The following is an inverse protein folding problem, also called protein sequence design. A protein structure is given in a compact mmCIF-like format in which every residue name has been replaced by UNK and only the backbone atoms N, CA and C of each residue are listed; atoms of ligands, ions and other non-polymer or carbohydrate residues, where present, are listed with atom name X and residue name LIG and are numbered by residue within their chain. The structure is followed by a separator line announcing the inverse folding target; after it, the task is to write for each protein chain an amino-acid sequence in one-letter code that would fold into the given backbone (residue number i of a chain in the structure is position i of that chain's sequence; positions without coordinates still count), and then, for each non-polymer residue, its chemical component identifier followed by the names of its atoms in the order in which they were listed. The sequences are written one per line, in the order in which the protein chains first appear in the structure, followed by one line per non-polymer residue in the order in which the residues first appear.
data_IF_866259674865
#
_entry.id   IF_866259674865
#
_cell.length_a   1.000
_cell.length_b   1.000
_cell.length_c   1.000
_cell.angle_alpha   90.00
_cell.angle_beta   90.00
_cell.angle_gamma   90.00
#
_symmetry.space_group_name_H-M   'P 1'
#
loop_
_entity.id
_entity.type
_entity.pdbx_description
1 polymer ?
#
# COMPACT_ATOMS: atom_id res chain seq x y z
N UNK A 1 11.06 27.54 6.65
CA UNK A 1 10.26 25.92 6.83
C UNK A 1 9.95 25.59 5.33
N UNK A 2 11.00 24.71 5.06
CA UNK A 2 10.61 23.91 4.18
C UNK A 2 9.24 22.90 4.44
N UNK A 3 7.85 23.67 3.64
CA UNK A 3 6.73 22.59 2.98
C UNK A 3 6.98 21.96 1.80
N UNK A 4 7.50 20.61 2.14
CA UNK A 4 7.22 19.64 0.96
C UNK A 4 6.50 19.31 1.11
N UNK A 5 5.17 19.99 0.43
CA UNK A 5 3.71 19.35 0.12
C UNK A 5 4.51 18.25 -0.76
N UNK A 6 3.06 16.99 0.17
CA UNK A 6 3.22 15.54 -1.04
C UNK A 6 2.80 16.05 -1.84
N UNK A 7 2.93 16.57 -3.17
CA UNK A 7 2.22 16.70 -4.43
C UNK A 7 2.06 15.41 -5.01
N UNK A 8 1.08 14.19 -4.77
CA UNK A 8 0.87 13.07 -5.52
C UNK A 8 -0.60 13.02 -5.74
N UNK A 9 -0.17 12.99 -7.38
CA UNK A 9 -1.70 12.53 -8.01
C UNK A 9 -1.66 12.24 -9.18
N UNK A 10 -2.61 11.34 -9.97
CA UNK A 10 -2.22 10.38 -11.11
C UNK A 10 -1.75 10.74 -12.06
N UNK A 11 -1.65 12.14 -12.73
CA UNK A 11 -0.99 13.09 -13.55
C UNK A 11 0.78 13.68 -13.08
N UNK A 12 0.83 13.49 -12.15
CA UNK A 12 2.27 13.67 -11.70
C UNK A 12 2.65 13.96 -10.06
N UNK A 13 4.06 13.43 -9.84
CA UNK A 13 4.34 13.26 -8.19
C UNK A 13 5.97 14.62 -7.84
N UNK A 14 5.79 14.99 -6.89
CA UNK A 14 7.38 15.79 -6.29
C UNK A 14 7.55 14.22 -5.72
N UNK A 15 9.17 14.35 -5.58
CA UNK A 15 9.90 13.82 -5.03
C UNK A 15 9.86 13.33 -4.01
N UNK A 16 8.86 13.03 -3.49
CA UNK A 16 8.42 12.61 -1.92
C UNK A 16 8.52 10.91 -1.12
N UNK A 17 9.57 10.94 -0.05
CA UNK A 17 10.09 9.56 -0.08
C UNK A 17 9.23 9.96 1.48
N UNK A 18 8.21 10.32 1.88
CA UNK A 18 7.94 10.20 2.85
C UNK A 18 6.31 9.47 2.70
N UNK A 19 6.45 7.86 3.05
CA UNK A 19 5.69 7.04 2.88
C UNK A 19 4.62 6.91 3.73
N UNK A 20 5.27 7.78 5.52
CA UNK A 20 3.83 7.39 6.37
C UNK A 20 3.02 8.42 6.33
N UNK A 21 3.38 9.51 5.54
CA UNK A 21 2.75 10.65 5.35
C UNK A 21 1.86 10.47 4.27
N UNK A 22 2.14 9.87 3.46
CA UNK A 22 1.43 9.49 2.33
C UNK A 22 0.14 8.48 2.66
N UNK A 23 0.75 7.36 3.74
CA UNK A 23 -0.41 6.77 4.33
C UNK A 23 -1.77 7.07 5.00
N UNK A 24 -1.38 8.39 5.91
CA UNK A 24 -2.15 9.28 6.64
C UNK A 24 -2.98 10.49 5.47
N UNK A 25 -2.59 10.97 4.92
CA UNK A 25 -2.91 11.82 3.42
C UNK A 25 -4.37 11.37 2.68
N UNK A 26 -3.65 10.00 2.31
CA UNK A 26 -4.59 9.10 1.58
C UNK A 26 -5.37 8.15 2.46
N UNK A 27 -5.47 8.27 3.10
CA UNK A 27 -6.15 7.24 4.27
C UNK A 27 -5.94 6.18 3.82
N UNK A 28 -4.80 5.61 3.75
CA UNK A 28 -4.50 3.84 3.86
C UNK A 28 -4.17 3.33 4.85
N UNK A 29 -3.94 1.68 4.87
CA UNK A 29 -3.55 1.03 5.74
C UNK A 29 -1.95 0.96 5.39
N UNK A 30 -0.94 0.80 6.63
CA UNK A 30 0.50 -0.02 6.64
C UNK A 30 0.32 -1.52 6.22
N UNK A 31 1.02 -1.72 4.89
CA UNK A 31 1.67 -3.29 4.57
C UNK A 31 2.21 -4.06 5.96
N UNK A 32 2.85 -3.14 6.95
CA UNK A 32 3.62 -3.51 7.74
C UNK A 32 2.65 -4.38 8.70
N UNK A 33 3.21 -5.59 8.99
CA UNK A 33 2.45 -6.77 10.06
C UNK A 33 1.70 -7.71 9.51
N UNK A 34 1.52 -7.11 7.90
CA UNK A 34 0.50 -7.35 6.58
C UNK A 34 0.98 -9.17 7.06
N UNK A 35 0.96 -10.12 7.08
CA UNK A 35 0.71 -11.37 6.71
C UNK A 35 0.53 -12.31 5.47
N UNK A 36 1.65 -12.07 4.34
CA UNK A 36 1.04 -12.59 3.22
C UNK A 36 1.75 -13.85 3.07
N UNK A 37 0.83 -14.48 2.30
CA UNK A 37 1.59 -16.35 1.77
C UNK A 37 2.28 -15.94 0.96
N UNK A 38 3.78 -16.60 0.89
CA UNK A 38 4.96 -17.01 -0.01
C UNK A 38 4.92 -15.00 -0.84
N UNK A 39 5.43 -13.87 -0.45
CA UNK A 39 5.53 -12.35 -0.44
C UNK A 39 6.25 -12.49 -1.40
N UNK A 40 6.24 -11.63 -2.33
CA UNK A 40 6.98 -11.41 -3.62
C UNK A 40 7.67 -10.28 -3.30
N UNK A 41 9.37 -10.32 -4.20
CA UNK A 41 10.20 -9.38 -3.28
C UNK A 41 9.81 -7.91 -3.52
N UNK A 42 8.96 -7.24 -3.94
CA UNK A 42 8.31 -5.92 -3.66
C UNK A 42 7.48 -5.65 -2.69
N UNK A 43 6.98 -6.88 -1.95
CA UNK A 43 6.50 -6.89 -0.54
C UNK A 43 7.52 -6.84 0.29
N UNK A 44 8.98 -7.56 0.53
CA UNK A 44 9.70 -8.09 1.34
C UNK A 44 11.00 -6.85 1.05
N UNK A 45 10.56 -5.78 0.14
CA UNK A 45 11.27 -4.53 -0.04
C UNK A 45 11.13 -3.16 0.24
N UNK A 46 9.51 -3.55 1.01
CA UNK A 46 9.08 -2.08 1.10
C UNK A 46 8.69 -1.29 -0.06
N UNK A 47 8.33 -1.79 -1.35
CA UNK A 47 7.95 -1.07 -2.23
C UNK A 47 6.38 -1.29 -2.47
N UNK A 48 6.31 -2.35 -2.03
CA UNK A 48 4.26 -1.95 -1.78
C UNK A 48 4.53 -1.83 0.06
N UNK A 49 4.08 -0.62 -0.03
CA UNK A 49 3.89 -0.24 1.69
C UNK A 49 2.83 0.47 2.10
N UNK A 50 1.86 0.60 1.27
CA UNK A 50 0.59 0.26 1.86
C UNK A 50 -0.70 -0.49 0.90
N UNK A 51 -2.02 -0.22 1.45
CA UNK A 51 -3.16 -1.46 1.06
C UNK A 51 -4.67 -0.35 1.30
N UNK A 52 -5.51 -0.69 1.17
CA UNK A 52 -7.14 -0.87 1.56
C UNK A 52 -7.69 -2.20 0.96
N UNK A 53 -8.37 -2.28 2.53
CA UNK A 53 -8.90 -3.76 2.21
C UNK A 53 -8.31 -5.07 1.50
N UNK A 54 -7.35 -5.00 2.19
CA UNK A 54 -6.33 -6.12 1.45
C UNK A 54 -6.80 -7.40 2.58
N UNK A 55 -7.22 -7.48 3.41
CA UNK A 55 -7.75 -8.60 4.10
C UNK A 55 -8.64 -8.91 3.94
N UNK A 56 -9.14 -8.54 3.09
CA UNK A 56 -10.81 -8.91 2.54
C UNK A 56 -9.85 -10.04 0.96
N UNK A 57 -9.25 -9.97 0.51
CA UNK A 57 -8.59 -10.83 -0.66
C UNK A 57 -7.77 -11.86 0.21
N UNK A 58 -6.94 -11.33 1.06
CA UNK A 58 -6.46 -12.50 1.44
C UNK A 58 -7.30 -13.63 2.28
N UNK A 59 -8.24 -12.60 2.93
CA UNK A 59 -9.31 -13.90 3.56
C UNK A 59 -10.21 -14.76 2.14
N UNK A 60 -10.44 -13.82 1.19
CA UNK A 60 -11.28 -14.92 0.03
C UNK A 60 -9.77 -16.40 -0.66
N UNK A 61 -8.59 -16.01 -0.41
CA UNK A 61 -7.51 -16.60 -1.14
C UNK A 61 -7.47 -17.95 0.33
N UNK A 62 -7.70 -17.37 1.53
CA UNK A 62 -7.48 -18.73 2.30
C UNK A 62 -8.83 -19.32 2.88
N UNK A 63 -9.65 -19.16 2.10
CA UNK A 63 -11.27 -20.06 2.32
C UNK A 63 -11.38 -20.43 0.86
N UNK A 64 -10.95 -19.97 -0.08
CA UNK A 64 -10.49 -21.03 -1.64
C UNK A 64 -11.59 -20.14 -2.27
N UNK A 65 -11.99 -18.71 -2.25
CA UNK A 65 -13.17 -17.95 -2.87
C UNK A 65 -12.64 -17.34 -3.67
N UNK A 66 -13.31 -16.65 -5.03
CA UNK A 66 -13.02 -15.99 -5.85
C UNK A 66 -12.98 -14.45 -5.68
N UNK A 67 -11.99 -13.95 -6.22
CA UNK A 67 -11.76 -12.61 -6.24
C UNK A 67 -11.52 -11.90 -8.07
N UNK A 68 -11.63 -10.56 -7.91
CA UNK A 68 -11.20 -10.03 -9.64
C UNK A 68 -9.70 -9.28 -8.95
N UNK A 69 -9.06 -9.00 -10.20
CA UNK A 69 -8.12 -8.61 -10.21
C UNK A 69 -8.17 -7.42 -11.41
N UNK A 70 -8.06 -5.72 -11.82
CA UNK A 70 -7.91 -5.06 -12.60
C UNK A 70 -6.88 -4.74 -13.00
#
# INVERSE_FOLDING_TARGET
MMNNEVTIDPWGSSQSTDYSRIIEQFGLSSMDGVSIPSPSRLHRRGIVFAHRDFDVVLQSQKCGEDFGVL
#
